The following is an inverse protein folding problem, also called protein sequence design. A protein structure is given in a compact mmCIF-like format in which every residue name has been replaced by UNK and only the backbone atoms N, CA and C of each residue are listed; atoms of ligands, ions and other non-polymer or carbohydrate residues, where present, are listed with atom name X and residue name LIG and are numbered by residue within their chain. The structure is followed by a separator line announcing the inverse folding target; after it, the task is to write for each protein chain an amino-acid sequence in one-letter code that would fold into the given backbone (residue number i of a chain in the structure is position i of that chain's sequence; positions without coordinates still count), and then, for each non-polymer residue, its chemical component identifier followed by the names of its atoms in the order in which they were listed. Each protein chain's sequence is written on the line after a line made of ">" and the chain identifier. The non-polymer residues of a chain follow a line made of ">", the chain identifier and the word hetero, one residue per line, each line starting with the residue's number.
data_IF_527168415840
#
_entry.id   IF_527168415840
#
_cell.length_a   1.000
_cell.length_b   1.000
_cell.length_c   1.000
_cell.angle_alpha   90.00
_cell.angle_beta   90.00
_cell.angle_gamma   90.00
#
_symmetry.space_group_name_H-M   'P 1'
#
loop_
_entity.id
_entity.type
_entity.pdbx_description
1 polymer ?
#
# COMPACT_ATOMS: atom_id res chain seq x y z
N UNK A 1 46.64 4.96 7.46
CA UNK A 1 47.35 3.86 6.35
C UNK A 1 48.15 3.15 7.46
N UNK A 2 47.70 2.00 7.84
CA UNK A 2 48.50 0.61 7.99
C UNK A 2 47.25 -0.51 8.36
N UNK A 3 47.32 -1.31 7.42
CA UNK A 3 46.60 -2.81 7.18
C UNK A 3 47.65 -3.62 7.20
N UNK A 4 47.68 -4.60 7.47
CA UNK A 4 48.40 -6.09 7.02
C UNK A 4 48.02 -6.50 8.41
N UNK A 5 47.02 -8.12 8.57
CA UNK A 5 47.58 -8.56 7.49
C UNK A 5 49.05 -10.03 8.42
N UNK A 6 48.14 -10.99 8.91
CA UNK A 6 47.40 -12.73 8.18
C UNK A 6 47.74 -13.41 9.51
N UNK A 7 46.54 -13.81 10.13
CA UNK A 7 47.09 -15.23 10.66
C UNK A 7 46.01 -16.13 10.23
N UNK A 8 46.46 -17.09 9.79
CA UNK A 8 46.18 -18.41 9.23
C UNK A 8 46.36 -19.44 9.69
N UNK A 9 45.40 -20.56 10.53
CA UNK A 9 45.02 -21.69 10.25
C UNK A 9 43.85 -22.68 10.66
N UNK A 10 43.27 -23.62 9.68
CA UNK A 10 42.59 -24.58 9.85
C UNK A 10 41.11 -24.56 10.71
N UNK A 11 40.24 -24.85 9.26
CA UNK A 11 39.00 -25.48 9.79
C UNK A 11 39.06 -27.17 10.72
N UNK A 12 37.72 -27.29 11.42
CA UNK A 12 37.09 -28.23 11.60
C UNK A 12 35.41 -28.03 11.84
N UNK A 13 34.49 -28.56 11.52
CA UNK A 13 32.69 -28.00 11.62
C UNK A 13 32.99 -29.01 12.92
N UNK A 14 31.43 -27.93 13.64
CA UNK A 14 30.62 -29.00 14.47
C UNK A 14 29.37 -28.16 14.47
N UNK A 15 28.19 -28.33 14.22
CA UNK A 15 26.92 -27.76 14.35
C UNK A 15 26.86 -27.42 15.85
N UNK A 16 26.40 -26.37 16.47
CA UNK A 16 25.32 -26.06 17.65
C UNK A 16 24.34 -25.83 17.45
N UNK A 17 23.39 -26.98 18.20
CA UNK A 17 22.20 -27.01 18.34
C UNK A 17 22.00 -26.04 19.60
N UNK A 18 21.06 -24.74 19.57
CA UNK A 18 21.13 -24.41 21.03
C UNK A 18 19.70 -24.82 21.53
N UNK A 19 19.21 -25.59 22.42
CA UNK A 19 17.75 -25.80 22.93
C UNK A 19 17.76 -25.79 24.35
N UNK A 20 16.59 -25.03 24.94
CA UNK A 20 15.93 -24.89 26.29
C UNK A 20 17.00 -23.78 27.06
N UNK A 21 15.91 -23.06 28.09
CA UNK A 21 14.76 -24.03 28.78
C UNK A 21 13.49 -22.85 29.54
N UNK A 22 12.66 -23.32 29.35
CA UNK A 22 11.59 -22.41 29.98
C UNK A 22 11.80 -22.71 31.58
N UNK A 23 11.26 -21.53 32.36
CA UNK A 23 10.89 -21.02 33.75
C UNK A 23 9.65 -21.66 33.63
N UNK A 24 9.68 -22.51 34.88
CA UNK A 24 8.17 -22.91 35.68
C UNK A 24 8.68 -22.50 37.05
N UNK A 25 8.04 -21.93 38.15
CA UNK A 25 7.47 -21.43 38.98
C UNK A 25 6.37 -21.87 39.47
N UNK A 26 6.40 -22.93 40.84
CA UNK A 26 5.01 -23.74 40.94
C UNK A 26 5.28 -23.45 42.86
N UNK A 27 4.09 -23.21 43.65
CA UNK A 27 4.20 -23.51 44.91
C UNK A 27 2.62 -23.27 44.99
N UNK A 28 1.74 -24.89 45.09
CA UNK A 28 1.13 -25.20 45.76
C UNK A 28 0.05 -24.79 46.58
N UNK A 29 -1.23 -25.25 46.89
CA UNK A 29 -2.49 -25.61 48.00
C UNK A 29 -3.04 -24.37 48.54
N UNK A 30 -4.39 -24.39 48.41
CA UNK A 30 -5.22 -25.25 48.81
C UNK A 30 -6.42 -25.45 48.40
N UNK A 31 -7.50 -26.80 48.73
CA UNK A 31 -8.56 -27.15 48.04
C UNK A 31 -9.59 -26.58 49.65
N UNK A 32 -10.69 -26.29 48.97
CA UNK A 32 -12.10 -27.26 48.73
C UNK A 32 -13.07 -26.89 48.79
N UNK A 33 -14.00 -27.49 47.59
CA UNK A 33 -15.30 -27.19 47.67
C UNK A 33 -16.63 -27.09 48.80
N UNK A 34 -17.65 -26.81 47.40
CA UNK A 34 -19.26 -27.07 47.97
C UNK A 34 -19.60 -26.40 48.85
N UNK A 35 -21.08 -25.86 48.55
CA UNK A 35 -21.98 -26.22 48.10
C UNK A 35 -23.11 -25.14 47.78
N UNK A 36 -24.27 -25.06 47.22
CA UNK A 36 -25.40 -24.64 46.73
C UNK A 36 -26.33 -24.88 48.10
N UNK A 37 -27.25 -24.18 47.78
CA UNK A 37 -28.57 -23.99 48.22
C UNK A 37 -29.60 -23.01 48.38
N UNK A 38 -30.48 -22.80 47.78
CA UNK A 38 -31.33 -21.87 47.46
C UNK A 38 -31.92 -21.73 49.00
N UNK A 39 -32.34 -20.64 49.00
CA UNK A 39 -33.78 -20.87 50.19
C UNK A 39 -34.17 -19.04 50.40
N UNK A 40 -35.56 -19.21 49.73
CA UNK A 40 -36.71 -18.13 50.23
C UNK A 40 -36.71 -17.27 51.47
N UNK A 41 -37.23 -15.85 51.09
CA UNK A 41 -38.53 -14.59 51.82
C UNK A 41 -38.49 -15.11 53.46
N UNK A 42 -39.03 -13.83 53.60
CA UNK A 42 -40.22 -13.36 53.74
C UNK A 42 -40.41 -12.50 55.27
N UNK A 43 -40.39 -11.37 55.54
CA UNK A 43 -41.66 -11.07 56.87
C UNK A 43 -41.15 -10.34 57.86
N UNK A 44 -41.12 -9.21 57.92
CA UNK A 44 -41.74 -8.11 59.09
C UNK A 44 -41.45 -8.64 60.42
N UNK A 45 -40.46 -7.40 61.26
CA UNK A 45 -41.33 -6.84 62.23
C UNK A 45 -40.61 -5.94 62.95
N UNK A 46 -41.78 -4.73 62.91
CA UNK A 46 -41.60 -3.80 64.31
C UNK A 46 -41.15 -4.00 65.39
N UNK A 47 -39.93 -2.94 65.94
CA UNK A 47 -40.40 -2.99 67.53
C UNK A 47 -39.80 -1.59 67.34
N UNK A 48 -40.66 -0.65 68.26
CA UNK A 48 -39.67 0.63 69.03
C UNK A 48 -39.23 0.63 70.15
N UNK A 49 -37.98 0.89 70.45
CA UNK A 49 -37.56 1.19 71.58
C UNK A 49 -37.03 2.86 71.81
N UNK A 50 -37.89 3.51 73.07
CA UNK A 50 -38.13 4.74 73.22
C UNK A 50 -36.48 4.95 74.09
N UNK A 51 -35.44 6.19 74.07
CA UNK A 51 -34.33 6.44 74.55
C UNK A 51 -34.07 7.60 74.54
N UNK A 52 -33.99 8.60 75.61
CA UNK A 52 -33.46 9.87 75.98
C UNK A 52 -32.86 10.91 75.21
N UNK A 53 -33.33 11.99 74.92
CA UNK A 53 -33.00 13.46 74.13
C UNK A 53 -31.59 13.70 74.92
N UNK A 54 -30.29 13.62 73.74
CA UNK A 54 -29.40 14.40 74.13
C UNK A 54 -29.35 15.31 72.83
N UNK A 55 -29.54 16.83 73.47
CA UNK A 55 -29.37 17.92 72.83
C UNK A 55 -27.68 17.95 72.29
N UNK A 56 -27.21 17.55 71.50
CA UNK A 56 -25.89 18.32 70.51
C UNK A 56 -26.69 19.21 69.51
N UNK A 57 -26.32 20.11 70.05
CA UNK A 57 -26.14 21.74 68.88
C UNK A 57 -24.44 21.51 67.71
N UNK A 58 -24.78 20.77 67.07
CA UNK A 58 -23.81 20.83 65.85
C UNK A 58 -24.12 21.55 64.66
N UNK A 59 -23.49 23.18 64.98
CA UNK A 59 -24.02 24.00 63.78
C UNK A 59 -24.00 23.24 62.36
N UNK A 60 -24.37 23.50 61.09
CA UNK A 60 -24.37 22.93 60.04
C UNK A 60 -23.38 23.65 59.53
N UNK A 61 -21.83 23.17 59.48
CA UNK A 61 -21.14 23.90 57.77
C UNK A 61 -21.34 22.89 56.91
N UNK A 62 -22.19 23.69 55.94
CA UNK A 62 -22.50 23.54 54.97
C UNK A 62 -21.07 23.39 53.63
N UNK A 63 -20.23 22.23 53.85
CA UNK A 63 -19.24 22.43 53.16
C UNK A 63 -19.74 21.40 51.91
N UNK A 64 -20.03 22.73 50.84
CA UNK A 64 -20.59 22.05 49.17
C UNK A 64 -18.96 21.70 48.84
N UNK A 65 -18.97 20.11 48.60
CA UNK A 65 -17.94 19.57 48.51
C UNK A 65 -18.42 18.62 46.73
N UNK A 66 -18.23 19.76 45.37
CA UNK A 66 -18.59 18.87 44.68
C UNK A 66 -17.94 17.88 43.97
N UNK A 67 -18.19 17.05 44.16
CA UNK A 67 -17.05 16.13 43.20
C UNK A 67 -17.63 15.43 41.62
N UNK A 68 -17.25 16.54 40.62
CA UNK A 68 -17.37 16.88 39.15
C UNK A 68 -16.18 16.00 38.96
N UNK A 69 -16.22 14.61 38.94
CA UNK A 69 -15.14 13.66 38.30
C UNK A 69 -16.02 13.61 37.33
N UNK A 70 -15.78 14.01 35.94
CA UNK A 70 -15.97 13.75 34.77
C UNK A 70 -15.79 11.91 34.76
N UNK A 71 -17.24 11.27 34.55
CA UNK A 71 -16.90 9.72 34.75
C UNK A 71 -16.21 9.60 33.36
N UNK A 72 -14.99 8.75 33.37
CA UNK A 72 -14.55 8.31 32.96
C UNK A 72 -15.07 7.24 31.93
N UNK A 73 -15.58 7.65 30.55
CA UNK A 73 -16.25 6.78 29.85
C UNK A 73 -15.44 5.54 29.57
N UNK A 74 -16.03 4.16 29.73
CA UNK A 74 -15.54 3.48 29.03
C UNK A 74 -14.88 2.84 27.65
N UNK A 75 -13.81 2.45 27.55
CA UNK A 75 -13.25 2.76 26.14
C UNK A 75 -14.17 2.04 25.06
N UNK A 76 -14.68 2.78 24.01
CA UNK A 76 -15.62 2.39 22.98
C UNK A 76 -14.43 0.97 22.17
N UNK A 77 -14.76 0.25 21.83
CA UNK A 77 -14.21 -0.43 21.04
C UNK A 77 -13.81 -0.23 19.81
N UNK A 78 -12.28 0.27 19.47
CA UNK A 78 -11.42 0.73 18.00
C UNK A 78 -12.65 -0.30 17.19
N UNK A 79 -13.25 0.59 16.27
CA UNK A 79 -13.34 -0.42 15.17
C UNK A 79 -12.36 -0.51 14.34
N UNK A 80 -12.56 -2.03 14.01
CA UNK A 80 -11.41 -3.21 12.95
C UNK A 80 -11.14 -2.18 12.71
N UNK A 81 -9.25 -1.94 12.51
CA UNK A 81 -8.92 -0.97 11.15
C UNK A 81 -9.03 -1.81 9.88
N UNK A 82 -9.07 -1.35 8.78
CA UNK A 82 -10.09 -1.92 7.70
C UNK A 82 -8.42 -2.44 7.15
N UNK A 83 -8.27 -3.87 6.39
CA UNK A 83 -7.77 -4.39 5.76
C UNK A 83 -6.84 -3.67 4.86
N UNK A 84 -5.67 -3.24 5.08
CA UNK A 84 -4.84 -2.72 3.78
C UNK A 84 -5.43 -2.93 2.64
N UNK A 85 -6.17 -1.98 2.22
CA UNK A 85 -6.60 -2.57 0.34
C UNK A 85 -5.39 -2.21 -0.71
N UNK A 86 -4.78 -3.33 -1.49
CA UNK A 86 -3.62 -3.49 -2.17
C UNK A 86 -4.31 -2.16 -3.33
N UNK A 87 -2.71 -1.88 -3.72
CA UNK A 87 -2.48 -0.91 -5.01
C UNK A 87 -2.69 -1.94 -6.26
N UNK A 88 -3.01 -1.33 -7.12
CA UNK A 88 -3.42 -2.27 -8.72
C UNK A 88 -2.51 -1.29 -9.52
N UNK A 89 -1.18 -1.60 -9.77
CA UNK A 89 -0.23 -0.93 -10.84
C UNK A 89 -0.39 -1.85 -12.17
N UNK A 90 -0.58 -0.73 -13.32
CA UNK A 90 -0.69 -1.14 -14.28
C UNK A 90 -0.11 -0.69 -15.72
N UNK A 91 0.95 -1.80 -16.30
CA UNK A 91 1.54 -0.81 -17.16
C UNK A 91 0.98 -1.11 -18.19
N UNK A 92 0.78 0.07 -19.15
CA UNK A 92 0.26 -0.29 -20.90
C UNK A 92 1.46 -0.55 -21.99
N UNK A 93 0.92 -1.51 -22.52
CA UNK A 93 1.88 -1.88 -23.57
C UNK A 93 1.38 -2.56 -24.49
N UNK A 94 1.57 -3.22 -25.63
CA UNK A 94 1.56 -4.44 -26.38
C UNK A 94 1.93 -5.54 -26.33
N UNK A 95 1.43 -7.19 -26.27
CA UNK A 95 2.04 -7.75 -26.00
C UNK A 95 2.76 -8.56 -27.31
N UNK A 96 3.98 -9.67 -27.35
CA UNK A 96 4.40 -10.01 -28.37
C UNK A 96 6.28 -9.35 -28.39
N UNK A 97 7.15 -10.04 -28.70
CA UNK A 97 8.39 -9.64 -29.85
C UNK A 97 8.54 -8.89 -30.12
N UNK A 98 7.79 -8.39 -31.06
CA UNK A 98 8.30 -7.11 -31.37
C UNK A 98 7.74 -5.88 -30.86
N UNK A 99 6.89 -5.91 -30.13
CA UNK A 99 7.12 -4.76 -29.42
C UNK A 99 7.40 -4.58 -28.15
N UNK A 100 8.90 -5.46 -28.00
CA UNK A 100 9.25 -5.05 -26.60
C UNK A 100 10.61 -4.12 -26.98
N UNK A 101 11.02 -3.50 -25.85
CA UNK A 101 11.42 -2.03 -26.41
C UNK A 101 10.94 -0.59 -27.24
N UNK A 102 9.84 -0.86 -27.78
CA UNK A 102 9.33 -0.01 -28.63
C UNK A 102 8.61 0.93 -27.40
N UNK A 103 8.27 2.25 -27.80
CA UNK A 103 7.91 3.88 -27.37
C UNK A 103 6.85 3.02 -26.24
N UNK A 104 5.84 2.51 -27.09
CA UNK A 104 4.49 1.90 -26.76
C UNK A 104 4.60 1.18 -25.44
N UNK A 105 5.98 0.76 -25.08
CA UNK A 105 5.68 -0.82 -24.23
C UNK A 105 6.65 -0.15 -22.57
N UNK A 106 6.72 1.26 -22.52
CA UNK A 106 7.62 1.71 -21.63
C UNK A 106 6.77 1.36 -20.11
N UNK A 107 5.08 1.18 -20.28
CA UNK A 107 4.73 1.10 -19.64
C UNK A 107 4.86 -0.08 -19.27
N UNK A 108 5.12 -1.15 -19.48
CA UNK A 108 5.56 -2.68 -19.38
C UNK A 108 7.10 -2.60 -18.44
N UNK A 109 8.14 -1.92 -19.50
CA UNK A 109 9.58 -2.07 -19.17
C UNK A 109 9.35 -1.24 -17.60
N UNK A 110 8.51 -0.54 -17.18
CA UNK A 110 8.09 0.38 -15.64
C UNK A 110 7.61 -1.01 -14.83
N UNK A 111 6.95 -1.87 -15.27
CA UNK A 111 6.15 -2.78 -14.51
C UNK A 111 7.07 -3.96 -14.17
N UNK A 112 8.08 -4.44 -15.28
CA UNK A 112 9.13 -5.41 -15.41
C UNK A 112 10.02 -4.51 -13.89
N UNK A 113 10.60 -3.45 -14.17
CA UNK A 113 11.54 -2.47 -13.29
C UNK A 113 11.02 -3.20 -11.89
N UNK A 114 9.51 -2.85 -11.68
CA UNK A 114 9.11 -3.12 -10.42
C UNK A 114 9.59 -4.09 -9.47
N UNK A 115 8.54 -5.30 -10.42
CA UNK A 115 8.86 -6.72 -10.43
C UNK A 115 10.07 -6.78 -9.80
N UNK A 116 10.86 -6.82 -10.90
CA UNK A 116 12.37 -7.26 -10.60
C UNK A 116 12.97 -6.65 -9.26
N UNK A 117 12.84 -5.17 -9.16
CA UNK A 117 14.12 -4.54 -7.57
C UNK A 117 12.58 -4.96 -6.28
N UNK A 118 11.44 -5.34 -6.56
CA UNK A 118 10.67 -6.25 -5.71
C UNK A 118 10.65 -7.60 -5.22
N UNK A 119 11.44 -8.06 -6.43
CA UNK A 119 11.23 -9.42 -6.22
C UNK A 119 9.69 -10.00 -6.18
N UNK A 120 8.89 -9.52 -7.19
CA UNK A 120 7.52 -10.45 -7.51
C UNK A 120 7.62 -10.47 -9.03
N UNK A 121 7.05 -12.01 -8.73
CA UNK A 121 7.22 -13.20 -9.56
C UNK A 121 6.33 -13.22 -10.59
N UNK A 122 6.20 -12.18 -11.58
CA UNK A 122 5.21 -12.13 -13.26
C UNK A 122 4.60 -13.20 -13.94
N UNK A 123 4.46 -14.52 -13.15
CA UNK A 123 4.32 -15.92 -14.11
C UNK A 123 3.14 -15.80 -13.68
N UNK A 124 1.86 -15.47 -12.92
CA UNK A 124 0.59 -15.54 -13.28
C UNK A 124 -0.11 -15.30 -14.73
N UNK A 125 -0.78 -15.78 -15.02
CA UNK A 125 -1.71 -15.35 -16.13
C UNK A 125 -3.36 -15.50 -16.06
N UNK A 126 -3.89 -14.01 -15.67
CA UNK A 126 -5.20 -14.43 -14.88
C UNK A 126 -5.90 -12.83 -15.20
N UNK A 127 -6.81 -12.22 -15.86
CA UNK A 127 -7.94 -11.50 -16.41
C UNK A 127 -7.14 -11.26 -17.59
N UNK A 128 -6.91 -11.55 -18.54
CA UNK A 128 -5.83 -11.58 -19.85
C UNK A 128 -4.96 -10.49 -19.29
N UNK A 129 -4.22 -10.47 -18.76
CA UNK A 129 -2.92 -9.95 -18.22
C UNK A 129 -1.20 -10.89 -17.35
N UNK A 130 -0.82 -10.16 -17.78
CA UNK A 130 0.91 -11.16 -17.03
C UNK A 130 0.33 -10.04 -15.52
N UNK A 131 0.71 -11.23 -14.72
CA UNK A 131 0.25 -10.72 -13.18
C UNK A 131 1.22 -11.11 -12.05
N UNK A 132 1.65 -10.18 -11.39
CA UNK A 132 1.88 -10.29 -9.85
C UNK A 132 1.08 -9.95 -8.81
N UNK A 133 1.45 -10.52 -7.64
CA UNK A 133 1.20 -9.88 -6.15
C UNK A 133 2.64 -9.86 -5.48
N UNK A 134 2.63 -9.17 -4.62
CA UNK A 134 3.40 -8.70 -3.32
C UNK A 134 3.49 -7.78 -2.69
N UNK A 135 4.35 -7.43 -2.07
CA UNK A 135 4.91 -6.32 -1.31
C UNK A 135 5.47 -4.99 -1.52
N UNK A 136 5.40 -3.86 -1.06
CA UNK A 136 6.54 -2.85 -1.16
C UNK A 136 6.28 -2.16 0.48
N UNK A 137 7.31 -2.68 1.15
CA UNK A 137 7.55 -2.90 2.83
C UNK A 137 6.37 -3.50 3.07
N UNK A 138 5.17 -2.93 3.71
CA UNK A 138 3.93 -4.02 4.69
C UNK A 138 2.64 -3.84 3.57
N UNK A 139 2.86 -2.55 2.45
CA UNK A 139 1.70 -2.58 1.91
C UNK A 139 1.59 -3.79 0.85
N UNK A 140 0.37 -4.41 0.58
CA UNK A 140 0.31 -5.05 -0.57
C UNK A 140 0.03 -4.42 -2.04
N UNK A 141 0.66 -5.29 -3.17
CA UNK A 141 0.18 -4.91 -4.60
C UNK A 141 0.12 -5.57 -5.04
N UNK A 142 -0.34 -5.34 -6.40
CA UNK A 142 -0.78 -5.92 -7.75
C UNK A 142 0.14 -5.58 -8.92
N UNK A 143 0.77 -6.12 -9.50
CA UNK A 143 0.90 -5.73 -10.67
C UNK A 143 0.50 -6.13 -12.36
N UNK A 144 0.39 -5.69 -12.98
CA UNK A 144 -0.76 -5.87 -14.02
C UNK A 144 0.03 -5.94 -15.83
N UNK A 145 0.23 -6.50 -16.60
CA UNK A 145 0.54 -6.23 -17.67
C UNK A 145 -0.74 -6.74 -18.82
N UNK A 146 -1.70 -6.25 -19.35
CA UNK A 146 -2.62 -6.52 -20.08
C UNK A 146 -1.83 -7.08 -21.19
N UNK A 147 -2.85 -8.57 -21.64
CA UNK A 147 -1.79 -8.88 -22.93
C UNK A 147 -2.99 -8.97 -24.02
N UNK A 148 -3.65 -8.02 -23.80
CA UNK A 148 -5.27 -7.89 -24.81
C UNK A 148 -4.31 -7.17 -26.12
N UNK A 149 -4.22 -6.21 -26.34
CA UNK A 149 -3.61 -5.18 -27.06
C UNK A 149 -3.74 -3.73 -26.84
N UNK A 150 -3.09 -2.65 -27.09
CA UNK A 150 -3.31 -1.44 -26.43
C UNK A 150 -4.76 -0.61 -26.65
N UNK A 151 -5.57 -0.86 -27.45
CA UNK A 151 -6.88 -0.69 -27.68
C UNK A 151 -7.92 -1.12 -26.97
N UNK A 152 -7.33 -2.42 -26.37
CA UNK A 152 -8.25 -3.11 -25.38
C UNK A 152 -7.63 -3.49 -24.24
N UNK A 153 -7.06 -2.59 -23.52
CA UNK A 153 -6.18 -2.64 -22.31
C UNK A 153 -7.66 -2.87 -21.29
N UNK A 154 -8.29 -1.83 -21.46
CA UNK A 154 -9.74 -1.32 -20.50
C UNK A 154 -10.48 -3.12 -20.48
N UNK A 155 -10.62 -4.28 -21.16
CA UNK A 155 -11.21 -5.05 -20.83
C UNK A 155 -10.44 -6.32 -19.42
N UNK A 156 -8.70 -5.97 -19.64
CA UNK A 156 -8.29 -6.62 -18.64
C UNK A 156 -7.99 -5.75 -17.49
N UNK A 157 -8.11 -4.10 -17.38
CA UNK A 157 -8.14 -3.43 -16.30
C UNK A 157 -9.45 -3.63 -15.31
N UNK A 158 -10.49 -3.48 -15.94
CA UNK A 158 -12.23 -3.34 -15.68
C UNK A 158 -12.09 -4.67 -14.86
N UNK A 159 -11.73 -6.03 -15.65
CA UNK A 159 -11.86 -7.42 -15.02
C UNK A 159 -11.32 -7.22 -13.48
N UNK A 160 -9.99 -6.75 -13.15
CA UNK A 160 -8.87 -7.06 -11.82
C UNK A 160 -10.02 -5.93 -11.04
N UNK A 161 -10.02 -4.70 -11.22
CA UNK A 161 -10.89 -3.88 -10.62
C UNK A 161 -12.12 -4.55 -9.79
N UNK A 162 -13.18 -4.89 -11.11
CA UNK A 162 -13.95 -5.34 -10.38
C UNK A 162 -13.90 -6.77 -9.77
N UNK A 163 -12.95 -7.45 -9.69
CA UNK A 163 -12.96 -8.62 -9.26
C UNK A 163 -12.61 -8.56 -7.99
N UNK A 164 -11.23 -7.61 -8.06
CA UNK A 164 -10.82 -7.44 -6.44
C UNK A 164 -11.52 -6.55 -5.71
N UNK A 165 -12.06 -5.78 -6.32
CA UNK A 165 -12.75 -4.19 -5.23
C UNK A 165 -12.09 -3.70 -4.78
N UNK A 166 -10.89 -3.20 -6.20
CA UNK A 166 -10.24 -2.36 -5.80
C UNK A 166 -10.75 -1.08 -5.75
N UNK A 167 -10.65 0.01 -4.48
CA UNK A 167 -10.57 1.57 -5.12
C UNK A 167 -10.02 1.56 -6.27
N UNK A 168 -10.42 2.77 -7.16
CA UNK A 168 -10.17 3.45 -8.24
C UNK A 168 -8.84 4.08 -7.90
N UNK A 169 -9.23 5.25 -6.35
CA UNK A 169 -8.17 5.82 -5.94
C UNK A 169 -6.65 4.98 -6.27
N UNK A 170 -6.78 3.75 -6.10
CA UNK A 170 -5.37 2.99 -5.50
C UNK A 170 -5.41 2.18 -7.41
N UNK A 171 -5.54 2.35 -8.02
CA UNK A 171 -5.22 2.26 -9.32
C UNK A 171 -4.39 3.11 -9.75
N UNK A 172 -3.03 2.94 -10.21
CA UNK A 172 -1.67 3.01 -10.78
C UNK A 172 -2.12 2.87 -12.26
N UNK A 173 -2.37 3.81 -13.24
CA UNK A 173 -1.83 3.28 -14.58
C UNK A 173 -0.68 3.92 -15.05
N UNK A 174 0.32 3.50 -15.52
CA UNK A 174 1.74 3.72 -16.13
C UNK A 174 1.08 3.69 -17.85
N UNK A 175 1.84 4.61 -18.39
CA UNK A 175 1.91 4.56 -19.94
C UNK A 175 3.01 5.79 -20.28
N UNK A 176 3.26 5.34 -21.78
CA UNK A 176 3.95 6.66 -22.70
C UNK A 176 3.23 7.92 -23.37
N UNK A 177 3.35 9.05 -22.95
CA UNK A 177 3.49 10.22 -23.61
C UNK A 177 3.88 11.24 -24.49
N UNK A 178 2.95 11.59 -25.23
CA UNK A 178 3.80 12.25 -26.23
C UNK A 178 3.76 13.94 -25.92
N UNK A 179 3.09 14.24 -25.10
CA UNK A 179 3.18 15.37 -25.06
C UNK A 179 3.96 16.00 -23.87
N UNK A 180 4.66 14.61 -23.12
CA UNK A 180 6.08 15.20 -22.14
C UNK A 180 7.14 15.42 -22.84
N UNK A 181 7.84 16.05 -22.69
CA UNK A 181 9.62 15.57 -22.98
C UNK A 181 10.20 14.50 -22.96
N UNK A 182 10.88 13.89 -23.87
CA UNK A 182 11.54 12.87 -23.42
C UNK A 182 12.03 12.35 -22.01
N UNK A 183 12.10 11.20 -21.40
CA UNK A 183 12.27 11.36 -19.92
C UNK A 183 11.57 11.88 -18.93
N UNK A 184 10.51 12.60 -19.57
CA UNK A 184 10.36 13.27 -18.37
C UNK A 184 8.81 12.56 -17.77
N UNK A 185 8.87 11.91 -15.93
CA UNK A 185 7.91 11.44 -15.58
C UNK A 185 6.92 12.61 -15.12
N UNK A 186 5.88 12.17 -15.28
CA UNK A 186 4.59 13.09 -14.66
C UNK A 186 3.51 12.15 -13.96
N UNK A 187 3.22 12.41 -12.34
CA UNK A 187 2.04 11.78 -11.25
C UNK A 187 1.15 12.79 -11.58
N UNK A 188 -0.31 12.32 -11.73
CA UNK A 188 -1.51 12.84 -11.53
C UNK A 188 -2.22 12.35 -11.47
N UNK A 189 -3.30 12.51 -10.44
CA UNK A 189 -4.27 12.32 -9.85
C UNK A 189 -5.63 11.64 -10.83
N UNK A 190 -5.69 12.56 -11.03
CA UNK A 190 -7.19 12.30 -12.52
C UNK A 190 -6.16 12.88 -13.70
N UNK A 191 -7.35 12.56 -14.70
CA UNK A 191 -7.22 13.16 -16.88
C UNK A 191 -8.06 12.53 -17.55
N UNK A 192 -7.76 13.14 -18.71
CA UNK A 192 -8.36 12.05 -19.73
C UNK A 192 -6.93 11.37 -20.09
N UNK A 193 -7.70 11.38 -21.19
CA UNK A 193 -6.99 9.90 -22.10
C UNK A 193 -5.67 10.39 -23.11
N UNK A 194 -5.76 11.79 -23.30
CA UNK A 194 -4.66 12.63 -23.71
C UNK A 194 -4.40 11.92 -25.29
N UNK A 195 -5.18 11.72 -26.25
CA UNK A 195 -5.13 10.91 -27.31
C UNK A 195 -4.57 9.41 -27.24
N UNK A 196 -4.29 8.97 -26.14
CA UNK A 196 -3.63 7.40 -25.67
C UNK A 196 -4.88 6.29 -25.79
N UNK A 197 -4.28 5.39 -26.78
CA UNK A 197 -5.91 4.30 -26.77
C UNK A 197 -6.01 3.55 -25.46
N UNK A 198 -4.85 2.77 -25.02
CA UNK A 198 -5.22 2.40 -23.81
C UNK A 198 -6.03 2.86 -22.69
N UNK A 199 -5.59 4.19 -22.32
CA UNK A 199 -6.41 5.06 -21.61
C UNK A 199 -7.75 5.20 -22.00
N UNK A 200 -7.92 5.54 -23.31
CA UNK A 200 -9.39 5.67 -24.11
C UNK A 200 -9.94 3.98 -23.63
N UNK A 201 -9.33 3.27 -23.55
CA UNK A 201 -9.82 1.78 -23.38
C UNK A 201 -10.28 1.46 -21.98
N UNK A 202 -9.39 1.69 -20.91
CA UNK A 202 -9.57 1.69 -19.75
C UNK A 202 -10.58 2.36 -19.10
N UNK A 203 -10.56 3.70 -19.62
CA UNK A 203 -12.08 5.07 -18.51
C UNK A 203 -13.21 4.24 -19.47
N UNK A 204 -13.05 3.60 -20.88
CA UNK A 204 -14.43 3.39 -20.89
C UNK A 204 -15.05 2.31 -20.42
N UNK A 205 -14.13 1.19 -19.86
CA UNK A 205 -14.20 -0.30 -19.25
C UNK A 205 -14.50 0.20 -17.72
N UNK A 206 -14.26 1.61 -17.10
CA UNK A 206 -14.12 1.84 -15.87
C UNK A 206 -15.66 2.91 -15.97
N UNK A 207 -16.64 2.69 -16.80
CA UNK A 207 -17.81 3.41 -16.75
C UNK A 207 -17.75 5.41 -16.89
N UNK A 208 -16.58 5.60 -17.74
CA UNK A 208 -16.23 6.67 -18.30
C UNK A 208 -15.43 7.31 -16.71
N UNK A 209 -15.09 6.99 -15.85
CA UNK A 209 -14.38 7.16 -14.75
C UNK A 209 -12.68 7.79 -15.32
N UNK A 210 -12.71 9.03 -14.10
CA UNK A 210 -10.95 9.53 -14.98
C UNK A 210 -10.48 10.06 -13.63
N UNK A 211 -11.14 9.56 -12.40
CA UNK A 211 -10.55 9.86 -11.41
C UNK A 211 -9.96 8.88 -10.50
N UNK A 212 -8.72 8.32 -11.53
CA UNK A 212 -7.60 7.71 -10.79
C UNK A 212 -5.99 7.86 -11.23
N UNK A 213 -5.08 7.39 -10.28
CA UNK A 213 -3.93 7.83 -10.61
C UNK A 213 -3.09 7.68 -11.91
N UNK A 214 -1.91 8.44 -12.49
CA UNK A 214 -1.63 7.94 -13.81
C UNK A 214 -0.13 8.70 -13.59
N UNK A 215 0.73 7.68 -14.05
CA UNK A 215 1.92 7.89 -14.25
C UNK A 215 2.48 8.06 -15.47
N UNK A 216 2.39 9.16 -15.73
CA UNK A 216 2.90 9.48 -17.21
C UNK A 216 4.28 9.07 -18.10
N UNK A 217 5.11 8.79 -18.54
CA UNK A 217 6.24 8.54 -18.65
C UNK A 217 6.46 9.30 -20.57
N UNK A 218 7.53 10.75 -20.33
CA UNK A 218 7.56 10.94 -21.74
C UNK A 218 8.26 10.77 -22.72
N UNK A 219 8.01 10.47 -23.87
CA UNK A 219 8.17 10.12 -25.08
C UNK A 219 8.85 10.65 -26.12
N UNK A 220 8.45 11.94 -25.85
CA UNK A 220 8.85 13.21 -26.42
C UNK A 220 7.77 13.06 -27.93
N UNK A 221 7.83 14.18 -29.30
CA UNK A 221 7.10 14.05 -30.23
C UNK A 221 7.51 13.57 -31.16
N UNK A 222 6.92 12.99 -32.38
CA UNK A 222 7.93 12.58 -33.79
C UNK A 222 8.62 14.18 -33.97
N UNK A 223 9.29 13.43 -34.50
CA UNK A 223 10.63 14.95 -35.53
C UNK A 223 9.79 14.89 -36.79
N UNK A 224 10.03 15.90 -37.15
CA UNK A 224 9.00 16.44 -38.50
C UNK A 224 7.91 16.08 -38.47
N UNK A 225 6.98 15.42 -39.69
CA UNK A 225 5.91 14.89 -40.08
C UNK A 225 5.68 13.31 -39.97
N UNK A 226 6.50 13.15 -38.72
CA UNK A 226 6.51 10.92 -38.40
C UNK A 226 4.56 11.24 -38.10
N UNK A 227 4.06 10.27 -38.43
CA UNK A 227 3.04 9.75 -38.23
C UNK A 227 3.25 9.56 -36.70
N UNK A 228 2.50 9.91 -35.34
CA UNK A 228 2.42 9.37 -34.03
C UNK A 228 2.34 7.79 -33.84
N UNK A 229 1.34 7.23 -34.58
CA UNK A 229 1.37 5.85 -34.33
C UNK A 229 2.44 5.11 -35.19
N UNK A 230 3.19 5.80 -36.03
CA UNK A 230 4.51 5.24 -36.58
C UNK A 230 5.52 5.24 -35.25
N UNK A 231 5.54 6.18 -34.75
CA UNK A 231 6.43 6.73 -33.74
C UNK A 231 6.44 6.05 -32.65
N UNK A 232 5.32 5.77 -31.56
CA UNK A 232 5.21 4.68 -30.94
C UNK A 232 5.82 3.46 -30.67
N UNK A 233 5.90 2.93 -32.05
CA UNK A 233 6.06 1.46 -32.17
C UNK A 233 7.46 1.10 -32.65
N UNK A 234 8.23 2.21 -32.42
CA UNK A 234 9.91 2.31 -32.83
C UNK A 234 10.56 2.16 -31.41
N UNK A 235 11.48 1.35 -31.07
CA UNK A 235 12.65 1.20 -30.38
C UNK A 235 13.35 2.22 -29.61
N UNK A 236 13.72 2.81 -28.48
CA UNK A 236 14.58 3.69 -28.54
C UNK A 236 15.67 3.49 -28.83
N UNK A 237 17.11 4.20 -29.21
CA UNK A 237 17.74 4.62 -29.59
C UNK A 237 19.12 4.68 -28.38
N UNK A 238 20.15 4.38 -28.19
CA UNK A 238 20.97 4.01 -27.46
C UNK A 238 21.09 5.06 -26.34
N UNK A 239 20.99 6.29 -26.96
CA UNK A 239 21.42 7.28 -25.66
C UNK A 239 19.83 7.89 -25.44
N UNK A 240 18.52 7.28 -25.77
CA UNK A 240 17.19 7.51 -24.73
C UNK A 240 17.50 6.30 -24.33
N UNK A 241 18.06 4.77 -24.27
CA UNK A 241 17.91 3.91 -23.58
C UNK A 241 18.37 4.15 -22.71
N UNK A 242 19.77 4.97 -22.02
CA UNK A 242 20.55 4.50 -21.12
C UNK A 242 20.00 5.85 -20.34
N UNK A 243 19.41 7.08 -21.39
CA UNK A 243 18.12 8.21 -20.05
C UNK A 243 17.22 7.20 -19.78
N UNK A 244 16.23 6.73 -20.51
CA UNK A 244 15.30 5.76 -20.03
C UNK A 244 15.42 5.19 -18.80
N UNK A 245 16.38 4.05 -18.41
CA UNK A 245 16.68 3.21 -17.35
C UNK A 245 17.28 4.35 -16.08
N UNK A 246 17.73 5.36 -16.23
CA UNK A 246 17.91 5.96 -15.29
C UNK A 246 16.18 6.54 -14.67
N UNK A 247 15.39 6.94 -15.96
CA UNK A 247 13.81 7.72 -15.82
C UNK A 247 12.92 6.68 -15.35
N UNK A 248 13.47 4.96 -15.28
CA UNK A 248 12.46 3.79 -14.90
C UNK A 248 12.74 3.84 -13.49
N UNK A 249 14.07 3.72 -13.08
CA UNK A 249 14.65 3.75 -11.66
C UNK A 249 13.77 4.97 -11.03
N UNK A 250 13.68 6.17 -11.49
CA UNK A 250 13.34 7.41 -10.52
C UNK A 250 11.70 7.23 -10.40
N UNK A 251 11.44 6.12 -11.38
CA UNK A 251 9.49 5.78 -10.97
C UNK A 251 10.24 4.62 -10.33
N UNK A 252 10.31 3.79 -10.07
CA UNK A 252 10.66 2.69 -9.31
C UNK A 252 10.44 3.68 -7.69
N UNK A 253 11.36 4.98 -7.08
CA UNK A 253 10.96 5.65 -6.40
C UNK A 253 9.99 5.93 -5.59
N UNK A 254 9.56 6.53 -7.15
CA UNK A 254 8.24 7.32 -6.54
C UNK A 254 7.47 6.35 -6.72
N UNK A 255 7.02 5.69 -7.09
CA UNK A 255 6.09 3.98 -6.40
C UNK A 255 6.15 4.01 -5.23
N UNK A 256 7.88 3.30 -4.62
CA UNK A 256 7.65 3.25 -3.13
C UNK A 256 7.44 4.08 -2.17
N UNK A 257 7.57 5.79 -2.80
CA UNK A 257 7.05 6.75 -1.98
C UNK A 257 5.16 6.87 -1.98
N UNK A 258 5.17 6.64 -3.08
CA UNK A 258 3.10 6.05 -3.34
C UNK A 258 2.53 5.36 -2.79
N UNK A 259 2.88 4.73 -2.53
CA UNK A 259 2.45 3.27 -1.62
C UNK A 259 2.87 3.30 -0.09
N UNK A 260 4.04 4.26 0.04
CA UNK A 260 4.60 4.10 1.63
C UNK A 260 3.90 5.30 2.01
N UNK A 261 4.39 6.39 1.41
CA UNK A 261 3.53 7.77 2.18
C UNK A 261 2.55 8.74 1.62
N UNK A 262 2.39 8.00 0.54
CA UNK A 262 0.77 8.41 -0.30
C UNK A 262 1.27 9.09 -1.39
N UNK A 263 -0.15 9.53 -2.16
CA UNK A 263 -0.05 10.46 -4.14
C UNK A 263 0.68 12.33 -3.55
N UNK A 264 0.43 12.62 -2.41
CA UNK A 264 0.70 13.99 -2.70
C UNK A 264 2.37 13.96 -2.39
N UNK A 265 3.30 13.18 -1.76
CA UNK A 265 4.96 13.22 -1.83
C UNK A 265 5.13 12.72 -3.29
N UNK A 266 4.65 11.49 -3.07
CA UNK A 266 4.82 10.85 -4.63
C UNK A 266 5.46 12.18 -5.82
N UNK A 267 3.95 12.78 -5.75
CA UNK A 267 3.72 13.60 -6.84
C UNK A 267 4.11 14.84 -7.23
N UNK A 268 4.93 15.26 -5.85
CA UNK A 268 6.45 16.53 -5.05
C UNK A 268 7.00 15.79 -6.02
N UNK A 269 8.11 14.61 -5.23
CA UNK A 269 8.41 14.20 -5.79
C UNK A 269 8.93 14.03 -7.59
N UNK A 270 7.89 13.51 -8.46
CA UNK A 270 8.44 13.51 -9.28
C UNK A 270 7.75 14.56 -10.39
N UNK A 271 7.21 15.54 -9.94
CA UNK A 271 6.98 16.71 -10.52
C UNK A 271 7.39 17.37 -10.29
N UNK A 272 8.11 17.99 -9.57
CA UNK A 272 9.77 18.71 -9.36
C UNK A 272 10.97 19.30 -10.54
N UNK A 273 10.59 20.14 -10.45
CA UNK A 273 11.38 20.57 -12.04
C UNK A 273 12.96 20.70 -10.94
N UNK A 274 13.76 19.78 -10.29
CA UNK A 274 14.79 19.90 -10.52
C UNK A 274 15.48 19.33 -11.58
N UNK A 275 16.14 19.76 -12.32
CA UNK A 275 17.18 19.46 -13.61
C UNK A 275 18.29 18.62 -12.68
N UNK A 276 19.22 17.81 -13.51
CA UNK A 276 19.91 16.66 -12.87
C UNK A 276 21.15 18.35 -13.63
N UNK A 277 21.81 18.80 -12.86
CA UNK A 277 23.11 19.43 -12.95
C UNK A 277 23.34 18.55 -13.27
N UNK A 278 24.37 18.43 -14.27
CA UNK A 278 25.63 17.95 -14.39
C UNK A 278 27.11 18.82 -14.08
#
# INVERSE_FOLDING_TARGET
>A
MKLACVISSTASSATVLFRRSRCLISSSSVAKTLNSSSYQRGWMSNTAATGSLYQISCSMITSTSSPDTPALSAPQPEKPKPKPQPWLIVGLGNPGKQYAGTRHNVGFEMIDTIADAEGISMGSVSFKAQFGKGFIGDVPIMLAKPQTFMNASGESVGAIVSYYKIPLKQVLVVFDDLDLPFAKLRLLPKGGHGGHNGMRSIMNHLKGNRDFPRLRIGIGRPPGKMDPASFVLRAFNRQEREELDFTLQKGLEAMRILVLEGFDRSATFVNSSKPLTV
#
